data_IF_794060366492
#
_entry.id   IF_794060366492
#
_cell.length_a   1.000
_cell.length_b   1.000
_cell.length_c   1.000
_cell.angle_alpha   90.00
_cell.angle_beta   90.00
_cell.angle_gamma   90.00
#
_symmetry.space_group_name_H-M   'P 1'
#
loop_
_entity.id
_entity.type
_entity.pdbx_description
1 polymer ?
#
# COMPACT_ATOMS: atom_id res chain seq x y z
N UNK A 1 22.73 12.31 64.72
CA UNK A 1 21.93 11.53 63.54
C UNK A 1 21.45 13.10 62.68
N UNK A 2 21.81 12.94 61.19
CA UNK A 2 22.45 14.09 60.62
C UNK A 2 21.00 13.80 59.47
N UNK A 3 20.10 14.84 59.70
CA UNK A 3 19.02 14.93 58.61
C UNK A 3 19.87 14.96 57.56
N UNK A 4 19.82 14.52 56.51
CA UNK A 4 19.94 14.91 54.71
C UNK A 4 18.78 15.56 54.47
N UNK A 5 18.83 16.60 53.66
CA UNK A 5 17.80 16.82 53.41
C UNK A 5 17.56 16.70 51.85
N UNK A 6 16.03 16.73 52.01
CA UNK A 6 15.20 16.14 50.74
C UNK A 6 14.80 16.97 49.59
N UNK A 7 15.84 17.52 48.81
CA UNK A 7 15.92 18.51 47.43
C UNK A 7 16.55 18.30 46.14
N UNK A 8 16.50 16.59 46.15
CA UNK A 8 17.07 16.13 45.03
C UNK A 8 15.49 15.64 44.56
N UNK A 9 14.10 16.21 44.47
CA UNK A 9 13.11 15.79 43.73
C UNK A 9 13.06 16.72 42.74
N UNK A 10 13.52 16.45 41.43
CA UNK A 10 12.48 16.26 40.32
C UNK A 10 12.81 17.46 39.38
N UNK A 11 13.93 18.02 39.26
CA UNK A 11 14.06 18.73 37.60
C UNK A 11 14.26 17.13 36.91
N UNK A 12 13.46 16.56 36.58
CA UNK A 12 13.74 15.98 35.03
C UNK A 12 13.67 17.32 34.59
N UNK A 13 14.98 17.78 33.93
CA UNK A 13 15.78 18.58 32.72
C UNK A 13 15.42 17.73 31.42
N UNK A 14 14.05 17.58 31.18
CA UNK A 14 13.41 17.57 29.13
C UNK A 14 13.96 18.31 28.19
N UNK A 15 15.47 17.46 28.45
CA UNK A 15 16.29 18.26 27.50
C UNK A 15 15.63 18.43 26.14
N UNK A 16 14.95 19.34 25.92
CA UNK A 16 14.24 19.53 24.47
C UNK A 16 15.09 19.51 23.39
N UNK A 17 15.20 18.04 22.89
CA UNK A 17 16.49 17.51 22.08
C UNK A 17 16.05 18.18 20.80
N UNK A 18 16.51 18.72 19.86
CA UNK A 18 16.27 19.69 18.66
C UNK A 18 16.49 17.92 17.76
N UNK A 19 15.12 17.82 16.60
CA UNK A 19 15.13 17.36 15.36
C UNK A 19 16.26 17.34 14.69
N UNK A 20 16.80 16.28 14.14
CA UNK A 20 17.75 15.94 13.64
C UNK A 20 17.08 15.98 12.34
N UNK A 21 18.14 16.61 10.91
CA UNK A 21 17.91 16.27 9.69
C UNK A 21 17.26 14.89 9.62
N UNK A 22 18.19 13.97 9.65
CA UNK A 22 17.46 12.42 9.53
C UNK A 22 15.82 12.49 9.88
N UNK A 23 15.61 12.98 11.14
CA UNK A 23 14.30 13.11 11.43
C UNK A 23 13.13 13.83 10.44
N UNK A 24 13.60 14.76 9.70
CA UNK A 24 12.59 15.38 8.97
C UNK A 24 12.68 14.44 7.35
N UNK A 25 14.01 14.03 6.66
CA UNK A 25 13.87 13.06 5.65
C UNK A 25 13.16 12.03 6.17
N UNK A 26 13.03 11.18 7.07
CA UNK A 26 12.28 10.15 7.52
C UNK A 26 11.16 10.30 7.71
N UNK A 27 10.77 11.71 8.62
CA UNK A 27 8.85 12.45 8.35
C UNK A 27 8.57 12.22 6.94
N UNK A 28 9.39 13.30 5.97
CA UNK A 28 8.83 13.43 4.24
C UNK A 28 8.48 12.00 3.37
N UNK A 29 9.89 10.85 3.87
CA UNK A 29 9.74 9.61 3.12
C UNK A 29 8.01 9.14 4.02
N UNK A 30 8.00 8.92 4.94
CA UNK A 30 7.32 7.91 5.98
C UNK A 30 5.60 9.07 5.14
N UNK A 31 5.62 10.04 5.23
CA UNK A 31 4.40 11.18 4.45
C UNK A 31 4.19 10.41 2.93
N UNK A 32 5.17 10.53 2.44
CA UNK A 32 5.35 9.89 0.83
C UNK A 32 4.29 8.48 0.52
N UNK A 33 5.30 7.47 1.32
CA UNK A 33 4.65 6.21 1.47
C UNK A 33 3.43 5.84 1.97
N UNK A 34 3.01 6.51 3.30
CA UNK A 34 1.51 6.35 3.06
C UNK A 34 0.37 7.17 2.65
N UNK A 35 0.83 8.33 2.06
CA UNK A 35 -0.04 8.68 0.84
C UNK A 35 -0.36 8.18 -0.18
N UNK A 36 0.76 7.34 -0.60
CA UNK A 36 0.57 6.10 -2.21
C UNK A 36 -0.30 5.18 -1.29
N UNK A 37 -0.01 4.39 -0.42
CA UNK A 37 -0.87 3.62 0.39
C UNK A 37 -2.28 4.06 0.07
N UNK A 38 -3.08 5.34 0.53
CA UNK A 38 -3.95 5.91 0.35
C UNK A 38 -4.74 5.89 -0.73
N UNK A 39 -3.65 6.74 -1.52
CA UNK A 39 -3.81 6.08 -3.18
C UNK A 39 -4.74 5.19 -3.95
N UNK A 40 -3.59 4.29 -3.48
CA UNK A 40 -4.28 3.20 -3.91
C UNK A 40 -4.95 2.39 -3.66
N UNK A 41 -5.27 2.66 -2.28
CA UNK A 41 -7.07 2.67 -1.80
C UNK A 41 -8.16 3.08 -2.73
N UNK A 42 -7.61 4.28 -2.69
CA UNK A 42 -9.24 5.19 -3.28
C UNK A 42 -8.95 4.90 -5.12
N UNK A 43 -8.03 4.77 -5.60
CA UNK A 43 -8.08 4.39 -7.18
C UNK A 43 -9.17 3.51 -7.43
N UNK A 44 -9.97 3.89 -8.47
CA UNK A 44 -10.77 3.28 -9.26
C UNK A 44 -12.08 3.26 -8.36
N UNK A 45 -12.42 4.25 -7.48
CA UNK A 45 -13.89 4.67 -6.78
C UNK A 45 -14.57 5.81 -7.31
N UNK A 46 -13.98 6.85 -7.91
CA UNK A 46 -14.02 7.55 -8.83
C UNK A 46 -13.63 7.95 -10.25
N UNK A 47 -14.23 8.15 -11.43
CA UNK A 47 -13.83 8.85 -12.78
C UNK A 47 -12.47 9.27 -13.02
N UNK A 48 -12.25 10.21 -11.47
CA UNK A 48 -10.56 11.03 -11.55
C UNK A 48 -9.81 9.93 -10.99
N UNK A 49 -10.12 8.81 -10.13
CA UNK A 49 -9.24 8.30 -10.00
C UNK A 49 -8.82 6.85 -10.62
N UNK A 50 -9.53 6.67 -11.82
CA UNK A 50 -9.78 5.53 -12.44
C UNK A 50 -8.36 5.04 -13.14
N UNK A 51 -7.16 6.27 -12.90
CA UNK A 51 -5.73 6.34 -13.80
C UNK A 51 -4.85 5.44 -13.01
N UNK A 52 -5.05 5.44 -11.51
CA UNK A 52 -4.94 4.78 -10.13
C UNK A 52 -5.42 3.21 -10.32
N UNK A 53 -5.44 2.09 -11.13
CA UNK A 53 -6.30 0.81 -11.24
C UNK A 53 -5.01 -0.38 -10.76
N UNK A 54 -5.23 -1.19 -10.28
CA UNK A 54 -4.04 -2.14 -10.70
C UNK A 54 -4.24 -3.43 -11.52
N UNK A 55 -5.94 -3.45 -12.62
CA UNK A 55 -5.81 -4.09 -13.84
C UNK A 55 -6.31 -3.24 -14.71
N UNK A 56 -6.01 -2.99 -16.05
CA UNK A 56 -7.67 -2.63 -16.70
C UNK A 56 -7.39 -3.37 -17.94
N UNK A 57 -8.66 -4.24 -18.34
CA UNK A 57 -9.31 -4.95 -19.40
C UNK A 57 -9.18 -3.88 -20.62
N UNK A 58 -9.33 -4.08 -21.69
CA UNK A 58 -9.76 -2.96 -22.75
C UNK A 58 -10.54 -4.48 -23.60
N UNK A 59 -11.45 -4.27 -24.51
CA UNK A 59 -12.36 -4.77 -25.79
C UNK A 59 -12.46 -4.00 -26.56
N UNK A 60 -12.97 -3.99 -27.29
CA UNK A 60 -13.16 -3.18 -29.39
C UNK A 60 -14.41 -2.53 -28.38
N UNK A 61 -15.33 -2.27 -27.62
CA UNK A 61 -16.37 -1.14 -26.98
C UNK A 61 -16.04 -0.57 -25.93
N UNK A 62 -15.09 -1.37 -24.92
CA UNK A 62 -15.48 -1.08 -23.93
C UNK A 62 -14.01 -1.35 -22.70
N UNK A 63 -13.75 -0.28 -21.83
CA UNK A 63 -12.53 -0.55 -21.48
C UNK A 63 -12.90 -0.45 -19.91
N UNK A 64 -12.28 -1.50 -19.28
CA UNK A 64 -12.54 -1.25 -17.63
C UNK A 64 -11.27 -1.04 -16.73
N UNK A 65 -11.52 -0.60 -15.64
CA UNK A 65 -9.74 -0.37 -14.96
C UNK A 65 -10.63 -1.23 -13.20
N UNK A 66 -9.07 -1.85 -12.57
CA UNK A 66 -9.77 -2.66 -11.70
C UNK A 66 -9.17 -1.32 -10.71
N UNK A 67 -9.87 -1.41 -8.86
CA UNK A 67 -9.18 -0.69 -8.04
C UNK A 67 -8.87 -1.61 -7.39
N UNK A 68 -8.54 -1.49 -6.11
CA UNK A 68 -8.79 -2.45 -4.77
C UNK A 68 -10.22 -2.65 -4.10
N UNK A 69 -10.87 -1.87 -4.36
CA UNK A 69 -12.47 -1.66 -3.73
C UNK A 69 -13.17 -1.41 -4.85
N UNK A 70 -13.45 -1.47 -6.25
CA UNK A 70 -14.51 -1.47 -7.26
C UNK A 70 -13.49 -1.60 -8.20
N UNK A 71 -14.71 -0.11 -9.77
CA UNK A 71 -13.90 -0.86 -10.73
C UNK A 71 -14.57 0.42 -11.29
N UNK A 72 -14.09 0.97 -12.65
CA UNK A 72 -14.79 2.09 -13.26
C UNK A 72 -14.54 1.07 -14.77
N UNK A 73 -15.96 2.13 -15.50
CA UNK A 73 -16.27 1.61 -17.29
C UNK A 73 -16.15 2.57 -18.07
N UNK A 74 -15.63 2.47 -18.58
CA UNK A 74 -15.68 3.66 -19.75
C UNK A 74 -16.53 2.96 -21.31
N UNK A 75 -17.26 3.52 -21.61
CA UNK A 75 -17.84 2.80 -23.23
C UNK A 75 -17.89 3.98 -24.04
N UNK A 76 -17.60 3.46 -25.51
CA UNK A 76 -17.32 4.29 -26.61
C UNK A 76 -18.36 5.59 -27.01
N UNK A 77 -19.44 5.87 -26.13
CA UNK A 77 -19.94 7.21 -25.86
C UNK A 77 -20.34 7.79 -24.57
N UNK A 78 -19.74 7.10 -23.48
CA UNK A 78 -20.25 7.18 -22.28
C UNK A 78 -18.67 7.97 -21.63
N UNK A 79 -19.16 9.02 -20.98
CA UNK A 79 -18.49 8.94 -19.39
C UNK A 79 -17.27 7.73 -18.50
N UNK A 80 -16.79 8.04 -17.59
CA UNK A 80 -16.12 7.11 -17.06
C UNK A 80 -17.46 6.65 -15.77
N UNK A 81 -18.11 5.42 -15.76
CA UNK A 81 -18.74 5.22 -14.54
C UNK A 81 -18.56 4.19 -14.02
N UNK A 82 -17.94 4.27 -12.19
CA UNK A 82 -17.46 3.75 -11.55
C UNK A 82 -18.21 3.11 -10.42
N UNK A 83 -18.14 1.55 -9.94
CA UNK A 83 -19.26 0.89 -9.11
C UNK A 83 -18.27 0.91 -8.15
N UNK A 84 -18.59 0.50 -6.82
CA UNK A 84 -18.23 0.50 -5.46
C UNK A 84 -18.55 -1.33 -5.50
N UNK A 85 -17.23 -2.02 -5.66
CA UNK A 85 -17.49 -3.45 -5.34
C UNK A 85 -16.65 -4.65 -4.34
N UNK A 86 -17.29 -5.05 -3.18
CA UNK A 86 -16.25 -5.53 -2.81
C UNK A 86 -15.57 -7.23 -3.24
N UNK A 87 -16.13 -7.46 -4.08
CA UNK A 87 -16.38 -8.84 -5.00
C UNK A 87 -14.54 -8.79 -5.49
N UNK A 88 -14.60 -7.25 -5.61
CA UNK A 88 -13.20 -7.12 -6.51
C UNK A 88 -11.78 -7.27 -5.50
N UNK A 89 -12.16 -7.35 -4.19
CA UNK A 89 -11.09 -7.88 -3.34
C UNK A 89 -11.09 -9.34 -2.96
N UNK A 90 -12.59 -9.98 -3.20
CA UNK A 90 -12.67 -11.18 -2.03
C UNK A 90 -12.26 -12.07 -3.53
N UNK A 91 -12.55 -12.56 -4.68
CA UNK A 91 -12.49 -13.66 -5.48
C UNK A 91 -11.46 -12.74 -6.37
N UNK A 92 -11.15 -14.18 -6.91
CA UNK A 92 -10.12 -14.63 -7.91
C UNK A 92 -9.95 -14.10 -8.94
N UNK A 93 -9.01 -12.71 -9.43
CA UNK A 93 -9.34 -11.67 -10.74
C UNK A 93 -9.75 -12.71 -11.66
N UNK A 94 -9.52 -13.64 -12.65
CA UNK A 94 -9.47 -14.42 -13.25
C UNK A 94 -11.92 -15.02 -12.98
N UNK A 95 -12.38 -14.79 -11.89
CA UNK A 95 -13.59 -15.54 -11.81
C UNK A 95 -14.26 -13.73 -11.33
N UNK A 96 -13.91 -12.99 -10.82
CA UNK A 96 -14.69 -11.37 -10.43
C UNK A 96 -14.74 -10.96 -11.98
N UNK A 97 -13.94 -10.92 -12.74
CA UNK A 97 -13.99 -10.22 -13.94
C UNK A 97 -15.18 -10.81 -15.16
N UNK A 98 -15.28 -12.12 -15.09
CA UNK A 98 -16.36 -12.53 -16.00
C UNK A 98 -18.05 -12.78 -14.97
N UNK A 99 -17.41 -12.81 -13.88
CA UNK A 99 -18.48 -12.95 -12.95
C UNK A 99 -19.25 -11.28 -12.90
N UNK A 100 -18.76 -10.33 -13.16
CA UNK A 100 -19.27 -8.90 -12.53
C UNK A 100 -19.63 -8.77 -14.20
N UNK A 101 -19.03 -9.18 -14.98
CA UNK A 101 -19.06 -8.44 -16.31
C UNK A 101 -19.75 -9.01 -17.84
N UNK A 102 -20.00 -10.38 -17.53
CA UNK A 102 -20.33 -11.12 -18.39
C UNK A 102 -22.37 -10.94 -18.69
N UNK A 103 -22.19 -10.76 -17.90
CA UNK A 103 -24.34 -10.27 -17.82
C UNK A 103 -24.33 -9.24 -18.82
N UNK A 104 -23.64 -8.33 -18.32
CA UNK A 104 -23.74 -6.28 -18.83
C UNK A 104 -22.67 -6.28 -19.93
N UNK A 105 -21.87 -6.78 -20.95
CA UNK A 105 -20.68 -6.80 -21.26
C UNK A 105 -20.40 -8.52 -22.10
N UNK A 106 -20.95 -9.23 -22.30
CA UNK A 106 -20.78 -10.49 -22.93
C UNK A 106 -20.08 -10.89 -23.59
N UNK A 107 -19.84 -9.47 -24.88
CA UNK A 107 -18.91 -9.09 -26.00
C UNK A 107 -17.64 -9.38 -25.37
N UNK A 108 -16.80 -9.06 -23.91
CA UNK A 108 -15.81 -9.21 -23.45
C UNK A 108 -15.16 -10.94 -23.01
N UNK A 109 -16.29 -12.15 -22.98
CA UNK A 109 -16.36 -13.11 -22.78
C UNK A 109 -16.29 -14.47 -23.84
N UNK A 110 -16.02 -13.64 -24.76
CA UNK A 110 -16.18 -14.98 -26.27
C UNK A 110 -15.50 -15.62 -26.81
N UNK A 111 -15.63 -16.71 -26.91
CA UNK A 111 -14.11 -17.72 -27.65
C UNK A 111 -13.38 -17.93 -26.20
N UNK A 112 -13.65 -18.91 -25.46
CA UNK A 112 -12.61 -18.83 -24.43
C UNK A 112 -11.95 -20.04 -24.89
N UNK A 113 -10.58 -20.33 -24.64
CA UNK A 113 -9.36 -21.06 -25.20
C UNK A 113 -9.55 -21.82 -23.68
N UNK A 114 -9.60 -23.11 -23.64
CA UNK A 114 -9.39 -24.23 -22.39
C UNK A 114 -7.23 -23.79 -22.96
N UNK A 115 -7.40 -23.98 -21.66
CA UNK A 115 -5.91 -24.35 -20.87
C UNK A 115 -5.14 -25.60 -20.61
N UNK A 116 -4.40 -26.06 -21.37
CA UNK A 116 -3.92 -27.41 -20.48
C UNK A 116 -3.44 -27.38 -19.26
N UNK A 117 -4.19 -27.85 -18.12
CA UNK A 117 -3.54 -28.20 -16.68
C UNK A 117 -2.35 -28.12 -16.06
N UNK A 118 -1.62 -29.55 -17.69
CA UNK A 118 -0.46 -29.96 -17.04
C UNK A 118 0.90 -28.71 -17.31
N UNK A 119 0.48 -27.82 -18.29
CA UNK A 119 1.13 -26.32 -18.35
C UNK A 119 1.02 -25.00 -17.82
N UNK A 120 -0.41 -25.19 -17.55
CA UNK A 120 -0.69 -23.69 -16.80
C UNK A 120 -1.85 -24.35 -15.48
N UNK A 121 -0.88 -24.69 -14.57
CA UNK A 121 -1.42 -25.11 -13.15
C UNK A 121 -2.59 -24.40 -12.60
N UNK A 122 -2.13 -23.17 -13.10
CA UNK A 122 -2.77 -21.79 -12.39
C UNK A 122 -3.93 -21.60 -13.15
N UNK A 123 -4.79 -22.12 -13.84
CA UNK A 123 -5.64 -22.25 -15.18
C UNK A 123 -6.86 -22.88 -13.84
N UNK A 124 -6.66 -23.53 -13.24
CA UNK A 124 -7.22 -24.81 -12.55
C UNK A 124 -7.71 -23.91 -10.92
N UNK A 125 -6.95 -23.90 -10.24
CA UNK A 125 -6.98 -23.25 -9.00
C UNK A 125 -6.04 -21.80 -8.81
N UNK A 126 -6.90 -20.80 -8.87
CA UNK A 126 -6.44 -19.58 -8.40
C UNK A 126 -6.75 -19.60 -7.01
N UNK A 127 -5.85 -19.71 -5.98
CA UNK A 127 -6.19 -19.06 -4.34
C UNK A 127 -7.29 -17.83 -4.55
N UNK A 128 -8.75 -18.33 -3.87
CA UNK A 128 -9.40 -16.94 -3.74
C UNK A 128 -8.52 -15.83 -2.54
N UNK A 129 -9.00 -14.66 -3.61
CA UNK A 129 -7.96 -13.46 -2.71
C UNK A 129 -8.47 -13.61 -1.01
N UNK A 130 -7.47 -13.52 -0.82
CA UNK A 130 -7.59 -13.48 0.83
C UNK A 130 -8.09 -12.36 1.28
N UNK A 131 -9.10 -12.53 2.20
CA UNK A 131 -9.64 -10.92 2.67
C UNK A 131 -8.25 -10.02 3.91
N UNK A 132 -7.47 -10.82 4.03
CA UNK A 132 -5.92 -10.60 4.31
C UNK A 132 -5.39 -9.49 3.54
N UNK A 133 -5.53 -9.13 2.19
CA UNK A 133 -4.79 -8.09 1.75
C UNK A 133 -5.71 -6.75 2.18
N UNK A 134 -6.99 -6.72 2.62
CA UNK A 134 -8.04 -5.26 2.78
C UNK A 134 -7.42 -5.46 4.43
N UNK A 135 -7.22 -6.42 4.97
CA UNK A 135 -6.47 -5.87 6.49
C UNK A 135 -4.53 -5.77 6.44
N UNK A 136 -4.12 -5.92 5.43
CA UNK A 136 -2.98 -5.56 5.46
C UNK A 136 -2.54 -4.10 5.08
N UNK A 137 -3.61 -3.51 4.19
CA UNK A 137 -3.85 -2.20 3.77
C UNK A 137 -4.17 -1.73 4.95
N UNK A 138 -4.95 -2.20 5.76
CA UNK A 138 -5.27 -1.22 7.31
C UNK A 138 -4.46 -1.35 8.18
N UNK A 139 -3.59 -2.55 8.09
CA UNK A 139 -2.16 -2.78 9.48
C UNK A 139 -0.94 -1.74 8.52
N UNK A 140 -0.90 -1.72 7.64
CA UNK A 140 -0.36 -1.20 6.96
C UNK A 140 -0.28 0.48 6.73
N UNK A 141 -1.33 0.98 6.91
CA UNK A 141 -1.89 2.39 7.06
C UNK A 141 -1.41 2.70 8.39
N UNK A 142 -1.81 1.80 9.84
CA UNK A 142 -1.87 2.18 10.83
C UNK A 142 -0.29 2.30 11.31
N UNK A 143 0.28 1.09 10.98
CA UNK A 143 1.76 1.48 11.16
C UNK A 143 2.42 2.64 10.34
N UNK A 144 2.49 3.22 9.41
CA UNK A 144 3.00 4.12 8.22
C UNK A 144 1.93 5.65 9.09
N UNK A 145 0.88 5.68 9.16
CA UNK A 145 0.25 6.68 9.66
C UNK A 145 1.10 6.88 11.50
N UNK A 146 1.02 5.60 12.36
CA UNK A 146 1.84 5.91 13.60
C UNK A 146 3.30 6.61 13.65
N UNK A 147 3.97 6.08 12.50
CA UNK A 147 5.38 6.36 12.19
C UNK A 147 5.28 7.98 11.89
N UNK A 148 4.40 8.32 11.12
CA UNK A 148 3.96 9.98 10.26
C UNK A 148 3.71 10.47 11.64
N UNK A 149 2.93 10.44 12.39
CA UNK A 149 2.72 11.09 13.75
C UNK A 149 3.76 11.14 14.50
N UNK A 150 4.48 10.29 14.94
CA UNK A 150 5.17 10.27 15.78
C UNK A 150 6.47 11.33 15.29
N UNK A 151 6.86 11.05 14.00
CA UNK A 151 8.07 11.98 13.72
C UNK A 151 7.23 13.19 13.74
N UNK A 152 6.19 13.76 13.05
CA UNK A 152 5.41 15.13 13.16
C UNK A 152 5.53 15.84 15.08
N UNK A 153 5.25 14.56 15.83
CA UNK A 153 5.44 15.30 17.05
C UNK A 153 6.50 15.44 17.33
N UNK A 154 7.31 14.46 17.11
CA UNK A 154 9.07 14.79 17.58
C UNK A 154 9.51 16.33 16.89
N UNK A 155 8.91 16.50 15.79
CA UNK A 155 9.13 18.25 15.30
C UNK A 155 8.31 19.11 15.91
N UNK A 156 7.51 19.28 15.84
CA UNK A 156 6.26 19.91 16.85
C UNK A 156 6.38 20.13 18.39
N UNK A 157 6.36 19.11 19.01
CA UNK A 157 6.50 18.80 20.74
C UNK A 157 7.60 18.80 21.34
N UNK A 158 8.77 18.43 20.64
CA UNK A 158 9.81 17.73 21.10
C UNK A 158 10.06 16.49 21.71
N UNK A 159 8.91 15.90 21.47
CA UNK A 159 8.77 14.74 22.79
C UNK A 159 9.78 13.34 21.74
N UNK A 160 10.78 13.12 23.00
CA UNK A 160 12.17 12.12 23.31
C UNK A 160 11.16 10.71 22.89
N UNK A 161 11.71 9.95 21.84
CA UNK A 161 11.37 8.51 21.12
C UNK A 161 12.89 7.35 22.08
N UNK A 162 12.23 7.43 23.36
CA UNK A 162 13.49 6.49 23.75
C UNK A 162 13.51 5.05 23.42
N UNK A 163 12.68 4.53 22.83
CA UNK A 163 12.53 3.21 22.10
C UNK A 163 12.43 3.00 21.08
N UNK A 164 13.14 4.04 19.97
CA UNK A 164 13.24 3.51 18.70
C UNK A 164 11.91 3.74 17.67
N UNK A 165 11.03 3.91 18.34
CA UNK A 165 9.10 3.40 18.14
C UNK A 165 9.17 3.80 16.32
N UNK A 166 9.50 5.06 15.84
CA UNK A 166 9.20 6.01 14.40
C UNK A 166 10.12 4.83 13.65
N UNK A 167 11.24 4.42 14.15
CA UNK A 167 11.99 3.41 13.16
C UNK A 167 11.43 2.36 13.10
N UNK A 168 10.91 1.74 13.72
CA UNK A 168 10.30 0.42 13.70
C UNK A 168 9.05 -0.20 13.25
N UNK A 169 7.87 1.03 13.57
CA UNK A 169 6.52 1.34 12.80
C UNK A 169 6.68 1.40 11.40
N UNK A 170 7.90 2.31 10.97
CA UNK A 170 8.12 2.32 9.43
C UNK A 170 8.96 1.46 8.97
N UNK A 171 9.41 0.41 9.89
CA UNK A 171 9.83 -0.83 9.01
C UNK A 171 8.96 -1.66 8.85
N UNK A 172 7.70 -1.81 9.88
CA UNK A 172 6.68 -2.64 9.82
C UNK A 172 5.72 -2.49 8.74
N UNK A 173 5.72 -0.88 8.53
CA UNK A 173 4.96 -0.81 7.90
C UNK A 173 5.69 -0.83 6.34
N UNK A 174 6.72 -1.00 5.94
CA UNK A 174 7.21 -1.58 4.72
C UNK A 174 7.35 -3.22 4.85
N UNK A 175 7.61 -3.60 5.85
CA UNK A 175 7.39 -5.43 5.81
C UNK A 175 6.07 -5.58 5.25
N UNK A 176 5.12 -4.97 5.83
CA UNK A 176 3.54 -5.22 5.17
C UNK A 176 3.63 -4.83 4.29
N UNK A 177 3.77 -3.97 3.66
CA UNK A 177 3.71 -3.24 2.51
C UNK A 177 4.76 -4.39 1.00
N UNK A 178 5.61 -4.84 1.77
CA UNK A 178 6.29 -6.29 1.03
C UNK A 178 5.32 -6.90 0.47
N UNK A 179 4.48 -7.50 1.75
CA UNK A 179 3.63 -8.78 1.60
C UNK A 179 2.09 -8.04 0.69
N UNK A 180 1.95 -7.26 0.53
CA UNK A 180 0.75 -6.32 -0.15
C UNK A 180 1.41 -6.63 -1.12
N UNK A 181 3.00 -6.20 -1.78
CA UNK A 181 2.95 -6.14 -3.07
C UNK A 181 2.99 -7.86 -3.50
N UNK A 182 3.34 -8.30 -2.81
CA UNK A 182 3.42 -10.24 -3.42
C UNK A 182 2.05 -10.65 -3.60
N UNK A 183 1.29 -9.71 -2.59
CA UNK A 183 0.06 -10.54 -2.98
C UNK A 183 -0.99 -10.02 -4.41
N UNK A 184 -0.88 -8.32 -4.07
CA UNK A 184 -1.16 -8.07 -5.65
C UNK A 184 -0.69 -8.54 -6.38
N UNK A 185 0.03 -8.71 -6.68
CA UNK A 185 1.17 -9.56 -8.01
C UNK A 185 0.71 -10.93 -7.81
N UNK A 186 0.70 -11.50 -7.42
CA UNK A 186 0.15 -12.76 -7.56
C UNK A 186 -1.73 -12.87 -8.08
N UNK A 187 -2.36 -11.59 -7.62
CA UNK A 187 -3.81 -12.00 -7.52
C UNK A 187 -3.77 -11.07 -8.97
N UNK A 188 -2.94 -9.90 -9.69
CA UNK A 188 -3.00 -9.35 -10.80
C UNK A 188 -2.45 -9.32 -11.55
N UNK A 189 -1.55 -9.83 -11.87
CA UNK A 189 -0.35 -10.21 -12.42
C UNK A 189 -0.79 -11.82 -13.35
N UNK A 190 -0.55 -12.45 -12.48
CA UNK A 190 -1.25 -14.24 -12.63
C UNK A 190 -2.72 -14.01 -13.32
N UNK A 191 -3.40 -13.28 -12.68
CA UNK A 191 -5.20 -12.91 -13.11
C UNK A 191 -4.87 -12.17 -14.52
N UNK A 192 -4.33 -11.36 -14.73
CA UNK A 192 -3.58 -10.84 -15.92
C UNK A 192 -3.14 -11.81 -17.64
N UNK A 193 -2.26 -12.34 -16.96
CA UNK A 193 -1.56 -13.40 -17.81
C UNK A 193 -2.94 -14.56 -18.42
N UNK A 194 -3.55 -15.30 -17.27
CA UNK A 194 -4.49 -16.04 -17.68
C UNK A 194 -5.32 -15.96 -18.41
N UNK A 195 -6.01 -14.22 -18.04
CA UNK A 195 -7.26 -13.39 -18.59
C UNK A 195 -6.66 -13.27 -20.54
N UNK A 196 -5.77 -12.67 -20.59
CA UNK A 196 -4.91 -12.87 -22.07
C UNK A 196 -5.15 -14.08 -22.80
N UNK A 197 -4.86 -15.39 -21.83
CA UNK A 197 -4.39 -16.62 -22.72
C UNK A 197 -5.81 -17.22 -22.88
N UNK A 198 -6.76 -16.95 -21.92
CA UNK A 198 -7.97 -17.44 -21.79
C UNK A 198 -9.32 -16.75 -23.13
N UNK A 199 -9.10 -15.24 -22.97
CA UNK A 199 -9.68 -14.81 -23.68
C UNK A 199 -8.69 -13.75 -24.83
N UNK A 200 -7.94 -14.39 -26.01
CA UNK A 200 -7.09 -13.43 -26.71
C UNK A 200 -7.49 -12.57 -27.89
N UNK A 201 -8.69 -11.85 -27.38
CA UNK A 201 -9.34 -11.05 -28.38
C UNK A 201 -9.34 -9.47 -27.41
N UNK A 202 -9.08 -9.78 -25.80
CA UNK A 202 -9.27 -9.04 -24.69
C UNK A 202 -7.93 -8.39 -24.66
N UNK A 203 -7.07 -7.13 -24.21
CA UNK A 203 -6.01 -6.62 -23.51
C UNK A 203 -6.20 -6.53 -21.96
N UNK A 204 -6.07 -7.38 -21.43
CA UNK A 204 -5.54 -7.17 -19.81
C UNK A 204 -3.95 -6.60 -19.97
N UNK A 205 -4.20 -5.78 -18.91
CA UNK A 205 -2.63 -4.99 -18.45
C UNK A 205 -2.80 -4.47 -17.12
N UNK A 206 -1.78 -4.63 -16.29
CA UNK A 206 -0.80 -4.28 -15.37
C UNK A 206 -1.32 -2.62 -15.25
N UNK A 207 -1.76 -2.31 -13.97
CA UNK A 207 -1.92 -0.64 -13.77
C UNK A 207 -0.69 -0.46 -12.75
N UNK A 208 -0.81 1.07 -12.80
CA UNK A 208 0.24 2.12 -11.89
C UNK A 208 0.17 1.12 -10.20
N UNK A 209 -0.95 1.04 -9.73
CA UNK A 209 -1.41 0.58 -8.46
C UNK A 209 -0.06 -0.67 -7.65
N UNK A 210 0.23 -1.38 -8.41
CA UNK A 210 1.43 -2.49 -8.06
C UNK A 210 2.66 -1.73 -7.98
N UNK A 211 3.07 -0.71 -8.71
CA UNK A 211 4.26 0.01 -8.98
C UNK A 211 4.02 1.27 -7.89
N UNK A 212 3.05 1.87 -7.54
CA UNK A 212 2.99 2.82 -6.43
C UNK A 212 3.20 1.65 -4.84
N UNK A 213 2.61 0.62 -4.67
CA UNK A 213 2.71 -0.17 -3.24
C UNK A 213 3.92 -0.44 -3.30
N UNK A 214 4.93 -0.46 -4.71
CA UNK A 214 6.30 -0.95 -4.50
C UNK A 214 7.24 0.13 -3.96
N UNK A 215 6.69 1.89 -4.31
CA UNK A 215 6.94 2.51 -4.05
C UNK A 215 7.15 2.88 -3.04
N UNK A 216 6.00 2.73 -2.50
CA UNK A 216 5.84 3.00 -0.93
C UNK A 216 6.62 2.04 0.05
N UNK A 217 6.97 1.18 -0.54
CA UNK A 217 7.76 -0.26 0.85
C UNK A 217 9.04 0.58 0.21
N UNK A 218 9.59 0.96 -0.53
CA UNK A 218 10.62 1.47 -0.53
C UNK A 218 11.19 2.71 0.06
N UNK A 219 9.84 3.98 0.18
CA UNK A 219 9.51 4.94 0.83
C UNK A 219 9.71 4.52 2.50
N UNK A 220 8.32 3.46 3.15
CA UNK A 220 9.15 3.15 4.56
C UNK A 220 10.25 2.18 5.00
N UNK A 221 10.95 1.28 4.31
CA UNK A 221 12.41 1.06 4.07
C UNK A 221 13.14 2.27 4.73
N UNK A 222 13.66 3.21 3.49
CA UNK A 222 14.65 4.36 3.82
C UNK A 222 13.83 5.56 4.82
N UNK A 223 12.65 5.35 5.24
CA UNK A 223 12.10 6.56 6.18
C UNK A 223 12.57 5.80 7.80
N UNK A 224 13.14 4.57 7.76
CA UNK A 224 12.74 3.68 9.28
C UNK A 224 14.29 3.85 9.28
N UNK A 225 15.56 3.63 8.18
CA UNK A 225 16.60 3.52 8.28
C UNK A 225 17.17 4.90 8.66
N UNK A 226 16.39 6.43 8.03
CA UNK A 226 16.41 7.47 9.04
C UNK A 226 16.02 7.96 10.33
N UNK A 227 15.10 7.28 10.40
CA UNK A 227 14.69 7.67 11.65
C UNK A 227 15.86 6.64 12.72
N UNK A 228 16.38 5.51 12.37
CA UNK A 228 16.82 4.54 13.74
C UNK A 228 18.33 5.43 13.45
N UNK A 229 19.14 5.74 11.76
CA UNK A 229 20.13 7.24 12.07
C UNK A 229 19.83 8.34 12.90
N UNK A 230 18.82 8.97 13.10
CA UNK A 230 18.39 9.98 13.69
C UNK A 230 18.58 9.65 15.28
N UNK A 231 18.37 9.06 15.72
CA UNK A 231 18.04 8.30 17.16
C UNK A 231 19.52 7.59 17.19
N UNK A 232 20.42 7.12 16.65
CA UNK A 232 21.82 6.88 17.02
C UNK A 232 22.84 7.41 17.09
N UNK A 233 22.46 8.72 15.95
CA UNK A 233 23.51 10.41 15.48
C UNK A 233 23.83 11.05 16.71
N UNK A 234 22.89 10.78 18.01
CA UNK A 234 23.04 11.38 19.48
C UNK A 234 23.87 11.19 20.15
N UNK A 235 25.46 10.34 20.00
CA UNK A 235 26.36 10.15 20.57
C UNK A 235 27.55 11.05 19.94
N UNK A 236 28.10 12.21 20.93
CA UNK A 236 28.83 13.73 20.59
C UNK A 236 28.40 15.02 21.44
N UNK A 237 27.16 14.86 21.73
CA UNK A 237 27.19 16.12 22.59
C UNK A 237 28.03 16.64 23.96
N UNK A 238 28.06 15.63 24.50
CA UNK A 238 29.08 16.21 25.74
C UNK A 238 30.49 16.13 25.02
N UNK A 239 31.05 17.27 24.61
CA UNK A 239 32.41 17.88 25.23
C UNK A 239 32.21 17.67 26.76
N UNK A 240 33.38 17.28 27.01
CA UNK A 240 34.21 17.01 28.12
C UNK A 240 34.91 18.55 28.00
N UNK A 241 34.00 19.77 28.88
CA UNK A 241 34.95 20.51 29.59
C UNK A 241 34.88 20.63 31.13
#
# INVERSE_FOLDING_TARGET
>A
MNTIPDEEKGQKLRIRLRPTRWTHFGLLLSLGGFILVLLCLAGGLQPVSQAIHFAKIQGENVTVTFGLLGYCLHGNAAGWTCHQDDAVKMIPFLVTVPTLLNDTHPSLFVDPVTLPEGVYPLAVAQPNHDPRIFAGCIICLICGGLAVALGAGKILWYVQDTSYLRGFMAMMAAVVALLLIAETTIMYHGGVELLNLTYPHLLATEGPGITMMGTSLLLFGLSSAAYLQGCLSYEGGYGMV
#
